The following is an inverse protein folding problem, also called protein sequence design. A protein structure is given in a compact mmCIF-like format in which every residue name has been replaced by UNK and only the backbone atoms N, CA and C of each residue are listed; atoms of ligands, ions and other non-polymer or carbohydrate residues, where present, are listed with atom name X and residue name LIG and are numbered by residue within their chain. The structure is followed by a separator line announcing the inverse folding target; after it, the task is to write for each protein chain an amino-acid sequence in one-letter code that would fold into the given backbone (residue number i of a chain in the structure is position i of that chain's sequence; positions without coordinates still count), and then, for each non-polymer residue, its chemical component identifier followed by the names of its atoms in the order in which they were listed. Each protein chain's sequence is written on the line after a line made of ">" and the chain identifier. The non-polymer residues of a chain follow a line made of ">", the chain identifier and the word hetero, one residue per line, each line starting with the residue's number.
data_IF_086400199077
#
_entry.id   IF_086400199077
#
_cell.length_a   1.000
_cell.length_b   1.000
_cell.length_c   1.000
_cell.angle_alpha   90.00
_cell.angle_beta   90.00
_cell.angle_gamma   90.00
#
_symmetry.space_group_name_H-M   'P 1'
#
loop_
_entity.id
_entity.type
_entity.pdbx_description
1 polymer ?
#
# COMPACT_ATOMS: atom_id res chain seq x y z
N UNK A 1 -10.36 -5.39 -17.76
CA UNK A 1 -8.89 -5.54 -17.20
C UNK A 1 -8.87 -7.20 -17.14
N UNK A 2 -7.68 -7.50 -18.27
CA UNK A 2 -7.27 -9.22 -18.31
C UNK A 2 -7.19 -10.06 -17.21
N UNK A 3 -7.65 -10.69 -16.75
CA UNK A 3 -7.63 -11.77 -15.85
C UNK A 3 -6.07 -12.09 -15.05
N UNK A 4 -5.35 -11.69 -16.25
CA UNK A 4 -3.67 -12.15 -15.94
C UNK A 4 -3.01 -11.28 -14.81
N UNK A 5 -3.38 -9.76 -14.77
CA UNK A 5 -3.52 -8.11 -14.47
C UNK A 5 -3.68 -8.56 -12.94
N UNK A 6 -5.09 -9.01 -12.49
CA UNK A 6 -5.69 -9.85 -11.32
C UNK A 6 -4.78 -10.44 -10.94
N UNK A 7 -4.28 -11.52 -11.16
CA UNK A 7 -3.68 -12.36 -10.32
C UNK A 7 -2.38 -12.31 -9.83
N UNK A 8 -1.41 -11.65 -10.96
CA UNK A 8 -0.21 -10.91 -10.57
C UNK A 8 -0.24 -10.00 -9.59
N UNK A 9 -1.19 -9.09 -9.62
CA UNK A 9 -1.51 -8.00 -8.37
C UNK A 9 -1.85 -8.77 -7.20
N UNK A 10 -2.73 -9.57 -7.05
CA UNK A 10 -3.13 -10.45 -6.03
C UNK A 10 -1.96 -11.15 -5.13
N UNK A 11 -0.95 -11.98 -6.61
CA UNK A 11 0.00 -12.55 -6.06
C UNK A 11 0.95 -11.49 -4.99
N UNK A 12 1.71 -10.36 -5.87
CA UNK A 12 2.46 -9.51 -5.39
C UNK A 12 1.49 -9.17 -3.75
N UNK A 13 0.09 -8.81 -3.51
CA UNK A 13 -0.01 -8.19 -2.30
C UNK A 13 0.20 -9.82 -1.40
N UNK A 14 0.22 -10.58 -1.55
CA UNK A 14 -0.02 -11.76 -0.62
C UNK A 14 2.23 -11.78 -0.45
N UNK A 15 3.12 -11.53 -1.16
CA UNK A 15 4.13 -11.65 -1.23
C UNK A 15 4.53 -10.20 -0.39
N UNK A 16 3.95 -9.46 -0.58
CA UNK A 16 4.35 -7.67 0.18
C UNK A 16 3.67 -8.48 1.92
N UNK A 17 2.55 -9.10 1.73
CA UNK A 17 1.97 -9.27 3.39
C UNK A 17 3.14 -9.96 3.92
N UNK A 18 3.56 -11.54 3.22
CA UNK A 18 4.48 -11.86 3.48
C UNK A 18 5.97 -10.85 4.22
N UNK A 19 6.68 -10.32 3.50
CA UNK A 19 7.41 -9.68 3.80
C UNK A 19 6.97 -8.61 5.03
N UNK A 20 5.83 -8.14 4.47
CA UNK A 20 5.64 -7.17 6.18
C UNK A 20 5.51 -7.96 7.27
N UNK A 21 5.03 -9.09 7.42
CA UNK A 21 4.93 -9.97 8.64
C UNK A 21 6.37 -10.28 9.02
N UNK A 22 7.29 -10.36 8.44
CA UNK A 22 8.36 -10.95 8.41
C UNK A 22 9.36 -9.92 9.08
N UNK A 23 9.33 -8.57 8.12
CA UNK A 23 9.88 -7.83 8.48
C UNK A 23 9.55 -7.00 10.27
N UNK A 24 8.59 -7.09 10.55
CA UNK A 24 7.66 -7.08 11.89
C UNK A 24 8.48 -7.75 12.83
N UNK A 25 8.95 -9.25 12.24
CA UNK A 25 9.36 -9.76 13.01
C UNK A 25 10.95 -9.92 13.69
N UNK A 26 11.33 -9.49 12.68
CA UNK A 26 13.42 -9.73 12.41
C UNK A 26 13.69 -8.05 13.00
N UNK A 27 13.12 -6.96 12.48
CA UNK A 27 13.32 -5.68 12.87
C UNK A 27 12.87 -5.02 14.30
N UNK A 28 13.95 -4.61 15.10
CA UNK A 28 13.14 -3.64 16.35
C UNK A 28 12.64 -2.15 15.64
N UNK A 29 11.82 -1.62 16.88
CA UNK A 29 11.16 -0.72 16.42
C UNK A 29 12.05 0.79 15.96
N UNK A 30 12.34 0.94 14.47
CA UNK A 30 13.49 1.67 14.33
C UNK A 30 12.76 2.79 13.19
N UNK A 31 13.48 3.92 12.91
CA UNK A 31 13.22 4.68 12.14
C UNK A 31 12.96 3.61 10.32
N UNK A 32 14.12 3.17 10.33
CA UNK A 32 14.29 2.06 8.86
C UNK A 32 12.83 1.46 9.03
N UNK A 33 12.51 1.02 10.14
CA UNK A 33 11.44 -0.02 10.05
C UNK A 33 9.99 0.53 9.46
N UNK A 34 9.88 1.63 10.03
CA UNK A 34 8.78 2.56 10.36
C UNK A 34 8.22 2.81 8.78
N UNK A 35 9.63 3.87 8.10
CA UNK A 35 9.57 3.58 6.61
C UNK A 35 9.70 2.87 5.50
N UNK A 36 9.88 1.48 5.99
CA UNK A 36 9.67 0.25 5.47
C UNK A 36 8.33 -0.43 5.36
N UNK A 37 8.09 -0.46 6.30
CA UNK A 37 6.29 -0.52 6.47
C UNK A 37 5.23 0.59 5.37
N UNK A 38 5.85 1.60 5.89
CA UNK A 38 5.29 2.61 4.95
C UNK A 38 5.27 2.78 3.52
N UNK A 39 6.21 2.31 3.16
CA UNK A 39 5.88 1.88 1.25
C UNK A 39 5.76 0.61 1.46
N UNK A 40 5.52 0.05 1.83
CA UNK A 40 4.79 -1.61 1.77
C UNK A 40 2.97 -1.20 1.67
N UNK A 41 2.52 -0.09 2.55
CA UNK A 41 1.12 0.29 2.46
C UNK A 41 1.31 1.39 1.49
N UNK A 42 1.98 1.85 1.00
CA UNK A 42 1.50 2.86 -0.09
C UNK A 42 1.73 1.88 -1.31
N UNK A 43 2.13 1.03 -1.72
CA UNK A 43 2.42 0.05 -2.70
C UNK A 43 1.20 -0.68 -2.85
N UNK A 44 0.82 -1.46 -2.01
CA UNK A 44 -0.24 -1.78 -1.52
C UNK A 44 -1.45 -1.14 -1.87
N UNK A 45 -1.78 -0.10 -1.33
CA UNK A 45 -2.94 0.80 -1.38
C UNK A 45 -2.96 1.68 -3.27
N UNK A 46 -2.20 1.43 -3.16
CA UNK A 46 -2.11 1.86 -5.48
C UNK A 46 -2.41 0.79 -6.35
N UNK A 47 -2.34 -0.27 -5.13
CA UNK A 47 -2.52 -1.59 -6.30
C UNK A 47 -4.23 -1.78 -5.99
N UNK A 48 -4.36 -1.91 -4.93
CA UNK A 48 -6.08 -2.09 -4.60
C UNK A 48 -6.62 -0.88 -5.12
N UNK A 49 -5.97 -0.08 -5.34
CA UNK A 49 -7.49 1.68 -5.96
C UNK A 49 -7.33 1.22 -7.46
N UNK A 50 -5.95 1.30 -7.88
CA UNK A 50 -5.69 1.05 -9.39
C UNK A 50 -6.61 -0.17 -10.08
N UNK A 51 -6.22 -1.30 -9.23
CA UNK A 51 -6.64 -2.88 -10.02
C UNK A 51 -7.97 -3.23 -9.73
N UNK A 52 -7.67 -3.15 -8.52
CA UNK A 52 -8.84 -4.21 -7.61
C UNK A 52 -10.19 -3.43 -7.61
N UNK A 53 -10.00 -1.97 -7.30
CA UNK A 53 -11.46 -0.87 -7.56
C UNK A 53 -11.87 -0.78 -8.96
N UNK A 54 -11.11 -0.90 -9.92
CA UNK A 54 -10.96 -0.44 -11.62
C UNK A 54 -11.08 1.02 -11.42
N UNK A 55 -10.78 1.49 -10.40
CA UNK A 55 -10.51 3.54 -10.60
C UNK A 55 -9.96 3.77 -11.84
N UNK A 56 -8.98 3.32 -12.68
CA UNK A 56 -8.89 3.50 -13.88
C UNK A 56 -9.57 4.06 -14.81
N UNK A 57 -10.82 3.38 -14.89
CA UNK A 57 -11.85 3.71 -15.80
C UNK A 57 -13.07 5.32 -15.18
N UNK A 58 -12.44 5.04 -14.06
CA UNK A 58 -13.51 5.79 -12.89
C UNK A 58 -13.26 7.49 -13.31
N UNK A 59 -14.21 8.50 -13.04
CA UNK A 59 -13.87 10.16 -12.67
C UNK A 59 -12.72 10.40 -12.17
N UNK A 60 -11.52 11.21 -12.75
CA UNK A 60 -10.23 11.52 -11.72
C UNK A 60 -10.88 11.75 -10.41
N UNK A 61 -11.61 13.08 -10.21
CA UNK A 61 -12.08 13.25 -8.82
C UNK A 61 -11.96 12.28 -7.69
N UNK A 62 -12.99 11.08 -8.13
CA UNK A 62 -12.86 9.47 -7.12
C UNK A 62 -11.61 8.95 -6.99
N UNK A 63 -10.82 8.97 -8.31
CA UNK A 63 -9.74 8.03 -8.13
C UNK A 63 -8.33 9.34 -7.23
N UNK A 64 -8.43 10.57 -7.37
CA UNK A 64 -7.84 10.75 -6.44
C UNK A 64 -8.16 11.33 -5.22
N UNK A 65 -9.34 11.43 -5.10
CA UNK A 65 -9.65 11.28 -3.77
C UNK A 65 -8.97 9.98 -2.59
N UNK A 66 -9.42 8.90 -3.28
CA UNK A 66 -9.07 7.22 -2.93
C UNK A 66 -7.67 7.20 -3.27
N UNK A 67 -6.87 7.90 -3.63
CA UNK A 67 -5.25 7.67 -3.73
C UNK A 67 -4.78 8.70 -2.72
N UNK A 68 -5.54 9.71 -2.72
CA UNK A 68 -5.19 10.81 -1.39
C UNK A 68 -5.55 10.32 0.14
N UNK A 69 -6.07 9.65 0.11
CA UNK A 69 -6.65 8.36 1.56
C UNK A 69 -5.48 8.02 2.08
N UNK A 70 -5.10 6.64 0.83
CA UNK A 70 -4.23 5.49 0.86
C UNK A 70 -2.79 6.33 0.88
N UNK A 71 -2.38 7.63 0.48
CA UNK A 71 -1.09 8.31 1.03
C UNK A 71 -1.18 8.95 2.28
N UNK A 72 -2.18 9.80 2.11
CA UNK A 72 -2.39 10.83 3.48
C UNK A 72 -2.21 9.98 4.91
N UNK A 73 -3.31 8.77 5.13
CA UNK A 73 -3.64 8.21 6.10
C UNK A 73 -2.14 7.21 6.76
N UNK A 74 -1.47 7.03 6.10
CA UNK A 74 -0.48 6.16 6.25
C UNK A 74 1.05 7.07 6.55
N UNK A 75 0.48 8.46 5.91
CA UNK A 75 1.56 9.45 6.19
C UNK A 75 2.03 10.15 7.42
N UNK A 76 0.96 10.32 8.05
CA UNK A 76 0.39 10.61 9.55
C UNK A 76 0.82 10.24 10.37
N UNK A 77 -0.05 8.87 10.46
CA UNK A 77 0.66 7.50 11.15
C UNK A 77 1.73 7.04 11.55
N UNK A 78 2.97 7.53 10.06
CA UNK A 78 4.13 7.31 9.88
C UNK A 78 4.64 8.43 10.56
N UNK A 79 4.59 9.50 10.43
CA UNK A 79 5.08 10.80 11.41
C UNK A 79 4.85 10.81 12.63
N UNK A 80 3.46 10.71 13.10
CA UNK A 80 3.37 10.04 14.57
C UNK A 80 4.28 9.32 15.04
N UNK A 81 4.86 7.90 14.50
CA UNK A 81 5.59 7.15 15.06
C UNK A 81 6.85 7.45 14.62
N UNK A 82 7.23 8.88 14.14
CA UNK A 82 8.86 9.52 13.88
C UNK A 82 9.25 10.06 14.56
N UNK A 83 8.30 10.87 15.54
CA UNK A 83 8.30 11.87 16.33
C UNK A 83 8.13 11.43 17.43
#
# INVERSE_FOLDING_TARGET
>A
MSKVQATISWLLLIILTVVSVYLSKVMETSTLFIVLIFAIVFVKGQQITDIFMELKHAPTKWRMLLLGYVLIVPLIIGFIYII
#
